data_IF_234449190391
#
_entry.id   IF_234449190391
#
_cell.length_a   1.000
_cell.length_b   1.000
_cell.length_c   1.000
_cell.angle_alpha   90.00
_cell.angle_beta   90.00
_cell.angle_gamma   90.00
#
_symmetry.space_group_name_H-M   'P 1'
#
loop_
_entity.id
_entity.type
_entity.pdbx_description
1 polymer ?
#
# COMPACT_ATOMS: atom_id res chain seq x y z
N UNK A 1 1.87 -3.17 32.25
CA UNK A 1 1.48 -3.13 30.80
C UNK A 1 2.76 -3.48 30.52
N UNK A 2 3.49 -4.07 29.48
CA UNK A 2 4.33 -4.22 28.95
C UNK A 2 4.70 -3.18 27.58
N UNK A 3 5.91 -2.69 27.93
CA UNK A 3 6.40 -0.96 26.84
C UNK A 3 6.13 -1.57 25.69
N UNK A 4 6.30 -0.33 24.60
CA UNK A 4 6.02 -0.42 23.29
C UNK A 4 7.60 -1.23 22.64
N UNK A 5 8.66 -0.76 23.21
CA UNK A 5 9.92 -0.34 23.21
C UNK A 5 10.23 -2.36 23.30
N UNK A 6 9.08 -3.04 24.27
CA UNK A 6 9.70 -4.28 24.25
C UNK A 6 8.81 -5.65 23.14
N UNK A 7 8.22 -5.15 22.60
CA UNK A 7 7.95 -5.46 21.41
C UNK A 7 8.88 -5.86 20.61
N UNK A 8 8.81 -7.23 19.88
CA UNK A 8 9.60 -7.61 18.53
C UNK A 8 9.31 -7.35 17.34
N UNK A 9 8.25 -6.79 16.63
CA UNK A 9 8.18 -6.70 15.80
C UNK A 9 6.95 -5.16 15.79
N UNK A 10 7.51 -4.51 14.68
CA UNK A 10 6.48 -3.06 14.18
C UNK A 10 5.54 -3.25 13.32
N UNK A 11 4.65 -2.84 12.75
CA UNK A 11 4.14 -2.42 11.68
C UNK A 11 3.85 -0.78 11.52
N UNK A 12 4.14 -0.31 10.93
CA UNK A 12 4.12 1.62 10.36
C UNK A 12 3.87 1.91 9.27
N UNK A 13 2.46 2.60 9.56
CA UNK A 13 2.10 3.10 8.57
C UNK A 13 3.09 4.69 7.65
N UNK A 14 3.47 4.91 6.40
CA UNK A 14 3.99 5.50 5.62
C UNK A 14 3.72 7.25 5.40
N UNK A 15 2.77 7.16 5.00
CA UNK A 15 2.44 8.75 4.79
C UNK A 15 1.33 9.75 5.92
N UNK A 16 2.35 10.65 6.17
CA UNK A 16 1.89 11.54 7.52
C UNK A 16 3.08 10.47 8.83
N UNK A 17 2.91 9.43 9.03
CA UNK A 17 3.78 9.04 9.98
C UNK A 17 5.59 8.65 9.88
N UNK A 18 5.89 8.29 8.84
CA UNK A 18 7.64 8.37 8.42
C UNK A 18 7.82 9.57 7.45
N UNK A 19 6.78 9.76 6.28
CA UNK A 19 7.09 11.40 5.58
C UNK A 19 6.03 11.95 4.97
N UNK A 20 6.26 13.04 5.03
CA UNK A 20 5.12 13.62 4.21
C UNK A 20 5.33 14.39 3.01
N UNK A 21 4.94 13.81 1.82
CA UNK A 21 5.43 14.65 0.50
C UNK A 21 6.42 13.97 0.33
N UNK A 22 7.68 14.77 -0.10
CA UNK A 22 9.33 14.38 -0.13
C UNK A 22 10.15 14.71 1.25
N UNK A 23 9.57 15.10 2.36
CA UNK A 23 10.13 15.47 3.56
C UNK A 23 10.03 14.29 4.69
N UNK A 24 11.41 13.75 5.19
CA UNK A 24 10.99 13.02 6.76
C UNK A 24 10.12 13.51 7.61
N UNK A 25 9.69 13.24 8.72
CA UNK A 25 8.73 13.42 9.85
C UNK A 25 9.80 13.51 10.74
N UNK A 26 9.43 14.69 11.26
CA UNK A 26 10.73 14.70 12.85
C UNK A 26 10.68 13.18 13.34
N UNK A 27 12.00 12.62 13.67
CA UNK A 27 12.13 11.29 14.97
C UNK A 27 12.11 10.16 13.95
N UNK A 28 11.89 10.09 12.31
CA UNK A 28 11.36 8.91 11.36
C UNK A 28 13.09 8.44 11.35
N UNK A 29 13.72 9.21 11.16
CA UNK A 29 15.04 8.64 10.85
C UNK A 29 15.86 7.71 12.55
N UNK A 30 15.32 8.18 13.34
CA UNK A 30 15.86 7.65 14.77
C UNK A 30 15.08 6.62 15.11
N UNK A 31 13.76 6.80 14.73
CA UNK A 31 13.15 5.31 14.84
C UNK A 31 13.78 4.36 13.96
N UNK A 32 13.68 4.14 12.61
CA UNK A 32 14.11 3.44 12.04
C UNK A 32 15.92 2.98 12.20
N UNK A 33 16.74 3.96 12.89
CA UNK A 33 17.72 3.55 13.46
C UNK A 33 17.74 2.97 14.89
N UNK A 34 16.82 3.29 15.78
CA UNK A 34 16.41 2.53 16.93
C UNK A 34 15.99 0.76 16.62
N UNK A 35 15.15 1.02 15.60
CA UNK A 35 14.50 -0.73 14.80
C UNK A 35 15.98 -1.16 14.51
N UNK A 36 16.55 -0.52 14.08
CA UNK A 36 18.08 -1.85 13.35
C UNK A 36 19.07 -1.85 14.50
N UNK A 37 19.40 -0.88 15.48
CA UNK A 37 20.19 -1.11 16.68
C UNK A 37 19.80 -2.14 17.48
N UNK A 38 17.83 -2.46 17.78
CA UNK A 38 17.72 -3.51 18.49
C UNK A 38 17.15 -4.88 17.92
N UNK A 39 17.95 -4.60 16.88
CA UNK A 39 17.07 -6.29 16.00
C UNK A 39 15.77 -5.99 16.11
N UNK A 40 15.21 -5.28 15.77
CA UNK A 40 13.66 -4.89 15.89
C UNK A 40 13.14 -5.66 14.10
N UNK A 41 12.14 -6.28 14.07
CA UNK A 41 11.26 -6.60 12.90
C UNK A 41 10.19 -5.87 12.60
N UNK A 42 10.30 -4.94 11.58
CA UNK A 42 9.63 -4.14 10.96
C UNK A 42 9.51 -3.85 9.28
N UNK A 43 7.76 -3.46 9.29
CA UNK A 43 7.18 -3.43 8.40
C UNK A 43 6.80 -2.43 7.82
N UNK A 44 6.79 -1.72 7.11
CA UNK A 44 5.76 -0.15 6.81
C UNK A 44 5.18 -0.53 5.28
N UNK A 45 4.13 -0.18 6.30
CA UNK A 45 2.63 -0.44 5.21
C UNK A 45 2.00 0.46 4.92
N UNK A 46 1.75 0.60 3.51
CA UNK A 46 0.87 2.22 2.83
C UNK A 46 -0.37 1.35 1.98
N UNK A 47 -1.34 2.09 1.80
CA UNK A 47 -2.82 1.91 1.16
C UNK A 47 -1.92 2.96 -0.52
N UNK A 48 -0.99 3.14 -0.62
CA UNK A 48 -0.94 3.50 -1.83
C UNK A 48 -0.12 2.54 -2.89
N UNK A 49 -0.76 2.39 -3.78
CA UNK A 49 -0.57 1.38 -5.28
C UNK A 49 0.30 2.05 -6.30
N UNK A 50 0.94 3.07 -5.81
CA UNK A 50 1.26 3.74 -6.84
C UNK A 50 3.22 3.18 -7.61
N UNK A 51 3.84 3.17 -6.08
CA UNK A 51 5.39 2.88 -5.96
C UNK A 51 5.45 0.87 -6.10
N UNK A 52 6.10 0.28 -6.69
CA UNK A 52 6.61 -0.95 -5.93
C UNK A 52 7.88 -0.46 -4.94
N UNK A 53 8.26 -1.70 -4.13
CA UNK A 53 9.17 -1.79 -3.04
C UNK A 53 10.15 -0.68 -3.22
N UNK A 54 10.60 -1.47 -4.39
CA UNK A 54 12.56 -0.56 -4.79
C UNK A 54 12.04 0.52 -4.99
N UNK A 55 11.07 1.27 -5.60
CA UNK A 55 11.05 2.77 -5.87
C UNK A 55 10.39 3.53 -4.30
N UNK A 56 10.33 2.55 -3.56
CA UNK A 56 9.86 3.38 -1.87
C UNK A 56 11.08 3.18 -1.28
N UNK A 57 12.02 1.98 -1.34
CA UNK A 57 12.78 2.29 -0.74
C UNK A 57 14.36 3.56 -1.68
N UNK A 58 14.24 4.15 -3.17
CA UNK A 58 14.58 5.21 -3.32
C UNK A 58 14.19 6.21 -3.02
N UNK A 59 12.99 6.18 -2.61
CA UNK A 59 12.49 7.60 -2.24
C UNK A 59 13.15 7.98 -1.01
N UNK A 60 12.61 6.63 -0.09
CA UNK A 60 13.39 6.71 1.47
C UNK A 60 14.90 7.23 1.48
N UNK A 61 15.78 6.59 0.96
CA UNK A 61 17.26 6.74 0.43
C UNK A 61 17.59 8.45 0.18
N UNK A 62 16.57 8.61 -1.32
CA UNK A 62 16.87 10.42 -1.22
C UNK A 62 16.51 11.48 -0.42
N UNK A 63 15.80 10.96 0.68
CA UNK A 63 15.19 11.49 1.95
C UNK A 63 16.16 11.24 2.92
N UNK A 64 17.70 10.43 3.09
CA UNK A 64 18.21 9.80 3.97
C UNK A 64 17.90 9.03 4.93
N UNK A 65 16.70 7.90 4.87
CA UNK A 65 16.69 7.01 5.62
C UNK A 65 17.22 5.69 4.20
N UNK A 66 17.99 4.53 4.82
CA UNK A 66 18.10 3.44 4.04
C UNK A 66 17.62 2.40 4.89
N UNK A 67 16.65 1.61 4.14
CA UNK A 67 16.05 0.86 4.42
C UNK A 67 15.42 -0.02 3.05
N UNK A 68 15.93 -1.65 3.06
CA UNK A 68 15.88 -2.52 2.18
C UNK A 68 14.09 -2.63 1.32
N UNK A 69 14.18 -3.19 0.05
CA UNK A 69 12.45 -3.23 -0.18
C UNK A 69 11.89 -4.31 0.90
N UNK A 70 12.80 -5.17 1.04
CA UNK A 70 11.73 -6.16 1.88
C UNK A 70 10.94 -6.06 3.31
N UNK A 71 11.29 -4.32 3.78
CA UNK A 71 10.81 -3.90 4.41
C UNK A 71 9.34 -3.18 4.10
N UNK A 72 9.10 -3.01 2.95
CA UNK A 72 7.76 -2.51 1.85
C UNK A 72 6.30 -3.33 1.84
N UNK A 73 5.25 -3.30 2.73
CA UNK A 73 4.11 -4.01 2.27
C UNK A 73 2.63 -2.49 1.18
N UNK A 74 2.41 -2.83 0.12
CA UNK A 74 1.74 -2.06 -0.71
C UNK A 74 0.83 -2.43 -0.93
N UNK A 75 -0.48 -1.58 -0.81
CA UNK A 75 -1.89 -2.40 -1.16
C UNK A 75 -1.89 -2.97 -2.60
N UNK A 76 -0.71 -2.85 -3.77
CA UNK A 76 -0.51 -3.50 -4.88
C UNK A 76 0.07 -4.39 -4.61
N UNK A 77 0.92 -5.00 -3.27
CA UNK A 77 1.30 -6.43 -3.23
C UNK A 77 0.32 -7.00 -2.82
N UNK A 78 -0.50 -6.61 -1.68
CA UNK A 78 -2.11 -6.92 -1.27
C UNK A 78 -3.22 -7.74 -2.18
N UNK A 79 -3.10 -6.45 -3.26
CA UNK A 79 -3.82 -6.74 -4.63
C UNK A 79 -3.71 -8.00 -5.41
N UNK A 80 -2.67 -7.60 -5.98
CA UNK A 80 -1.84 -9.36 -6.41
C UNK A 80 -1.57 -10.42 -5.81
N UNK A 81 -1.39 -10.22 -4.47
CA UNK A 81 -1.36 -11.48 -3.63
C UNK A 81 -2.95 -12.32 -3.42
N UNK A 82 -3.69 -11.26 -3.23
CA UNK A 82 -5.17 -11.69 -3.25
C UNK A 82 -5.81 -12.68 -4.19
N UNK A 83 -5.52 -11.53 -5.49
CA UNK A 83 -6.09 -11.90 -7.14
C UNK A 83 -5.53 -13.65 -7.46
N UNK A 84 -4.05 -13.36 -7.36
CA UNK A 84 -3.24 -14.84 -7.49
C UNK A 84 -3.57 -15.94 -6.81
N UNK A 85 -4.30 -15.86 -5.46
CA UNK A 85 -4.83 -16.61 -4.46
C UNK A 85 -6.65 -17.03 -5.30
N UNK A 86 -7.18 -15.92 -5.36
CA UNK A 86 -8.13 -16.24 -6.43
C UNK A 86 -8.26 -17.29 -7.52
N UNK A 87 -7.37 -16.77 -8.61
CA UNK A 87 -7.15 -17.19 -9.83
C UNK A 87 -5.55 -17.17 -10.61
N UNK A 88 -4.55 -18.51 -10.28
CA UNK A 88 -3.14 -18.50 -10.03
C UNK A 88 -3.86 -18.17 -12.27
N UNK A 89 -2.48 -17.22 -12.56
CA UNK A 89 -2.01 -16.54 -13.32
C UNK A 89 -3.23 -16.41 -14.74
N UNK A 90 -4.31 -15.62 -13.74
CA UNK A 90 -5.04 -14.72 -14.36
C UNK A 90 -4.56 -13.81 -15.23
N UNK A 91 -6.01 -12.77 -15.34
CA UNK A 91 -5.75 -11.65 -16.85
C UNK A 91 -6.20 -10.58 -16.16
N UNK A 92 -5.29 -9.09 -16.37
CA UNK A 92 -6.08 -8.10 -15.78
C UNK A 92 -6.32 -6.62 -16.89
N UNK A 93 -6.61 -6.41 -17.00
CA UNK A 93 -6.98 -4.60 -17.11
C UNK A 93 -6.60 -3.71 -16.21
N UNK A 94 -5.54 -2.83 -16.29
CA UNK A 94 -4.65 -2.21 -15.01
C UNK A 94 -5.16 -0.96 -15.06
N UNK A 95 -5.93 -0.08 -14.12
CA UNK A 95 -5.73 1.55 -14.27
C UNK A 95 -5.01 1.85 -13.22
N UNK A 96 -3.80 1.98 -13.05
CA UNK A 96 -2.75 2.69 -12.20
C UNK A 96 -1.62 2.32 -12.59
N UNK A 97 -0.69 2.71 -11.38
CA UNK A 97 0.83 3.49 -12.13
C UNK A 97 1.90 2.13 -11.91
N UNK A 98 2.88 2.14 -12.12
CA UNK A 98 3.78 0.80 -12.39
C UNK A 98 3.80 -0.14 -11.23
N UNK A 99 3.90 0.27 -10.01
CA UNK A 99 3.60 -0.30 -8.90
C UNK A 99 3.01 -1.32 -9.39
N UNK A 100 2.08 -1.14 -9.52
CA UNK A 100 0.58 -2.04 -9.36
C UNK A 100 0.81 -3.23 -10.98
N UNK A 101 1.18 -2.60 -11.78
CA UNK A 101 1.43 -3.37 -12.72
C UNK A 101 2.58 -4.15 -12.65
N UNK A 102 3.61 -3.92 -11.93
CA UNK A 102 4.79 -4.74 -11.36
C UNK A 102 3.86 -5.63 -10.55
N UNK A 103 3.49 -5.58 -9.47
CA UNK A 103 2.81 -6.62 -8.44
C UNK A 103 2.19 -7.54 -9.16
N UNK A 104 1.29 -7.06 -9.82
CA UNK A 104 0.38 -8.13 -10.52
C UNK A 104 1.32 -9.21 -11.63
N UNK A 105 2.34 -8.75 -12.51
CA UNK A 105 3.10 -9.62 -13.05
C UNK A 105 4.03 -10.67 -12.60
N UNK A 106 4.69 -10.10 -11.03
CA UNK A 106 5.65 -10.73 -10.67
C UNK A 106 4.60 -12.07 -9.98
N UNK A 107 3.52 -12.29 -9.67
CA UNK A 107 2.47 -13.19 -9.21
C UNK A 107 2.05 -13.88 -10.79
N UNK A 108 2.37 -13.45 -11.79
CA UNK A 108 1.93 -14.54 -12.94
C UNK A 108 0.66 -14.10 -13.47
N UNK A 109 0.13 -13.02 -13.30
CA UNK A 109 -0.92 -12.39 -14.25
C UNK A 109 -0.44 -11.65 -15.38
N UNK A 110 -1.10 -12.01 -16.54
CA UNK A 110 -1.12 -11.07 -17.65
C UNK A 110 -1.97 -9.80 -18.31
N UNK A 111 -1.50 -8.92 -18.59
CA UNK A 111 -2.07 -7.91 -18.76
C UNK A 111 -2.53 -7.91 -19.98
N UNK A 112 -4.37 -8.01 -20.21
CA UNK A 112 -5.07 -8.16 -21.04
C UNK A 112 -6.03 -6.92 -21.36
N UNK A 113 -6.55 -6.29 -22.25
CA UNK A 113 -7.40 -5.74 -22.68
C UNK A 113 -8.67 -5.58 -23.61
N UNK A 114 -8.86 -7.09 -23.68
CA UNK A 114 -9.11 -7.93 -24.32
C UNK A 114 -11.03 -8.56 -23.68
N UNK A 115 -10.49 -9.40 -22.98
CA UNK A 115 -11.44 -10.33 -22.75
C UNK A 115 -10.51 -10.36 -21.06
N UNK A 116 -10.02 -9.57 -20.00
CA UNK A 116 -9.48 -9.73 -18.63
C UNK A 116 -10.47 -10.42 -17.98
N UNK A 117 -9.64 -11.15 -17.27
CA UNK A 117 -10.58 -12.04 -15.81
C UNK A 117 -10.88 -10.58 -14.94
N UNK A 118 -10.53 -9.65 -14.86
CA UNK A 118 -10.30 -8.29 -13.62
C UNK A 118 -9.75 -7.07 -14.47
N UNK A 119 -11.02 -6.35 -13.72
CA UNK A 119 -10.29 -4.66 -13.82
C UNK A 119 -10.05 -4.46 -12.69
N UNK A 120 -8.38 -3.96 -12.60
CA UNK A 120 -7.92 -3.32 -10.94
C UNK A 120 -7.71 -1.86 -11.68
N UNK A 121 -8.13 -1.81 -10.54
CA UNK A 121 -8.04 0.12 -10.27
C UNK A 121 -7.11 0.17 -9.40
N UNK A 122 -5.71 1.42 -9.17
CA UNK A 122 -5.30 1.84 -8.45
C UNK A 122 -5.10 3.57 -8.64
N UNK A 123 -4.59 3.72 -7.88
CA UNK A 123 -4.19 5.48 -7.42
C UNK A 123 -3.42 5.67 -9.03
N UNK A 124 -3.53 6.82 -9.64
CA UNK A 124 -2.80 6.98 -10.82
C UNK A 124 -3.53 8.72 -10.94
N UNK A 125 -2.43 9.00 -11.97
CA UNK A 125 -3.12 10.79 -12.68
C UNK A 125 -3.18 10.74 -13.64
N UNK A 126 -2.52 9.46 -14.26
CA UNK A 126 -3.38 8.88 -15.90
C UNK A 126 -4.37 8.45 -16.08
N UNK A 127 -5.32 8.99 -15.37
CA UNK A 127 -6.68 8.19 -15.35
C UNK A 127 -7.81 9.53 -16.35
N UNK A 128 -8.34 8.86 -17.17
CA UNK A 128 -9.26 9.55 -18.41
C UNK A 128 -10.21 8.81 -19.25
N UNK A 129 -11.17 9.40 -19.64
CA UNK A 129 -12.51 8.75 -20.43
C UNK A 129 -12.37 7.82 -21.20
N UNK A 130 -11.00 7.38 -21.85
CA UNK A 130 -10.54 6.48 -22.51
C UNK A 130 -10.77 4.91 -21.87
N UNK A 131 -9.50 5.55 -20.78
CA UNK A 131 -9.84 4.06 -19.92
C UNK A 131 -10.92 4.26 -19.10
N UNK A 132 -11.73 4.66 -18.56
CA UNK A 132 -12.66 4.80 -17.60
C UNK A 132 -14.00 4.06 -18.70
N UNK A 133 -13.56 4.48 -19.98
CA UNK A 133 -15.33 3.91 -20.70
C UNK A 133 -14.54 2.01 -21.11
N UNK A 134 -12.98 1.87 -21.48
CA UNK A 134 -12.71 1.22 -21.70
C UNK A 134 -13.42 0.34 -20.25
N UNK A 135 -13.02 0.51 -19.42
CA UNK A 135 -13.17 -0.66 -17.84
C UNK A 135 -14.63 -0.74 -17.80
N UNK A 136 -15.63 0.46 -18.24
CA UNK A 136 -17.06 -0.34 -17.86
C UNK A 136 -17.48 -0.74 -19.10
N UNK A 137 -16.93 -0.87 -20.15
CA UNK A 137 -16.61 -2.11 -21.47
C UNK A 137 -16.80 -3.50 -20.45
N UNK A 138 -15.18 -3.71 -20.08
CA UNK A 138 -15.15 -4.94 -19.85
C UNK A 138 -15.63 -5.51 -18.81
N UNK A 139 -15.98 -4.46 -17.37
CA UNK A 139 -16.88 -4.70 -16.45
C UNK A 139 -18.23 -5.22 -16.87
N UNK A 140 -18.58 -4.78 -17.64
CA UNK A 140 -20.01 -5.24 -18.09
C UNK A 140 -19.95 -6.28 -19.06
N UNK A 141 -18.96 -6.42 -19.62
CA UNK A 141 -18.89 -7.71 -20.05
C UNK A 141 -18.28 -8.69 -19.27
N UNK A 142 -18.51 -8.95 -17.87
CA UNK A 142 -18.22 -10.26 -17.10
C UNK A 142 -16.81 -9.71 -16.18
N UNK A 143 -16.05 -9.16 -16.14
CA UNK A 143 -14.72 -8.82 -15.91
C UNK A 143 -15.03 -8.42 -14.07
N UNK A 144 -14.13 -8.78 -13.52
CA UNK A 144 -14.97 -8.57 -11.63
C UNK A 144 -13.86 -7.32 -11.52
N UNK A 145 -14.72 -6.57 -11.13
CA UNK A 145 -14.28 -4.95 -10.72
C UNK A 145 -12.70 -5.32 -9.18
N UNK A 146 -12.31 -4.40 -9.64
CA UNK A 146 -10.91 -4.74 -8.22
C UNK A 146 -10.34 -2.99 -7.67
N UNK A 147 -10.57 -3.05 -6.69
CA UNK A 147 -10.28 -1.77 -5.88
C UNK A 147 -8.66 -2.22 -5.22
N UNK A 148 -7.50 -1.24 -5.18
CA UNK A 148 -6.22 -1.57 -4.23
C UNK A 148 -6.41 -1.23 -2.87
N UNK A 149 -7.67 -0.12 -2.63
CA UNK A 149 -7.71 0.43 -1.33
C UNK A 149 -9.16 1.27 -1.41
N UNK A 150 -10.15 1.12 -0.36
CA UNK A 150 -11.32 1.92 -0.46
C UNK A 150 -11.32 3.78 0.00
N UNK A 151 -10.07 4.27 -0.16
CA UNK A 151 -10.14 5.47 0.36
C UNK A 151 -10.29 6.19 -0.69
N UNK A 152 -11.39 7.39 -0.49
CA UNK A 152 -11.64 8.37 -1.04
C UNK A 152 -11.05 9.50 -1.53
N UNK A 153 -10.12 9.90 -0.54
CA UNK A 153 -9.05 10.57 -0.68
C UNK A 153 -7.66 10.16 0.07
N UNK A 154 -6.88 10.75 -0.78
CA UNK A 154 -5.56 10.73 0.07
C UNK A 154 -4.58 12.19 0.31
N UNK A 155 -4.14 12.46 0.86
CA UNK A 155 -2.79 13.37 1.38
C UNK A 155 -2.24 14.26 0.14
N UNK A 156 -1.73 15.14 -0.47
CA UNK A 156 -0.98 16.30 -1.17
C UNK A 156 -0.20 16.75 -0.69
N UNK A 157 0.89 17.51 -0.88
CA UNK A 157 1.53 18.93 -0.58
C UNK A 157 0.75 19.78 -0.68
N UNK A 158 -0.19 19.68 -1.52
CA UNK A 158 -1.12 21.14 -1.58
C UNK A 158 -2.57 20.93 -1.55
N UNK A 159 -3.00 19.81 -0.43
CA UNK A 159 -4.05 19.52 -0.28
C UNK A 159 -4.69 18.11 0.23
N UNK A 160 -5.68 17.71 -0.63
CA UNK A 160 -6.30 16.29 -0.78
C UNK A 160 -6.48 16.19 -2.58
N UNK A 161 -5.87 14.76 -3.11
CA UNK A 161 -6.21 14.15 -4.69
C UNK A 161 -7.56 13.41 -4.11
N UNK A 162 -8.04 12.61 -4.97
CA UNK A 162 -8.47 11.47 -5.37
C UNK A 162 -8.32 10.21 -4.68
N UNK A 163 -8.56 9.38 -4.55
CA UNK A 163 -8.09 8.20 -4.05
C UNK A 163 -8.66 7.22 -4.80
N UNK A 164 -8.30 5.72 -5.34
CA UNK A 164 -8.45 4.74 -5.47
C UNK A 164 -10.68 4.82 -5.49
N UNK A 165 -10.79 4.64 -4.16
CA UNK A 165 -12.45 4.95 -4.35
C UNK A 165 -13.08 5.32 -4.98
N UNK A 166 -12.64 6.62 -5.35
CA UNK A 166 -12.79 7.73 -6.21
C UNK A 166 -12.60 7.81 -7.57
N UNK A 167 -11.36 7.06 -8.09
CA UNK A 167 -11.57 6.69 -9.64
C UNK A 167 -12.23 5.89 -9.66
N UNK A 168 -12.88 4.36 -8.85
CA UNK A 168 -13.40 3.78 -9.12
C UNK A 168 -14.98 4.09 -9.54
N UNK A 169 -15.48 5.20 -8.85
CA UNK A 169 -17.06 5.22 -8.39
C UNK A 169 -17.75 5.52 -9.95
N UNK A 170 -17.05 6.16 -11.08
CA UNK A 170 -17.57 6.32 -12.30
C UNK A 170 -17.94 4.88 -12.47
N UNK A 171 -16.75 4.31 -12.31
CA UNK A 171 -16.87 2.91 -13.27
C UNK A 171 -18.21 1.85 -13.08
N UNK A 172 -18.21 2.45 -11.01
CA UNK A 172 -19.35 1.29 -10.26
C UNK A 172 -20.80 1.85 -10.91
N UNK A 173 -21.21 3.48 -10.63
CA UNK A 173 -22.19 3.78 -11.36
C UNK A 173 -22.98 3.82 -12.64
N UNK A 174 -22.06 3.85 -13.65
CA UNK A 174 -22.12 3.09 -14.92
C UNK A 174 -22.47 1.31 -14.87
N UNK A 175 -22.10 0.90 -14.42
CA UNK A 175 -22.09 -0.57 -14.49
C UNK A 175 -22.91 -1.47 -13.60
N UNK A 176 -23.60 -0.54 -12.48
CA UNK A 176 -23.49 -1.38 -11.36
C UNK A 176 -23.22 -2.32 -10.91
N UNK A 177 -22.21 -2.49 -10.97
CA UNK A 177 -21.39 -3.14 -10.34
C UNK A 177 -20.62 -3.07 -8.92
N UNK A 178 -20.48 -3.58 -7.75
CA UNK A 178 -19.52 -2.85 -6.68
C UNK A 178 -18.05 -3.25 -6.74
N UNK A 179 -17.98 -2.56 -6.94
CA UNK A 179 -15.68 -3.08 -6.67
C UNK A 179 -15.65 -4.07 -5.26
N UNK A 180 -14.73 -4.76 -5.55
CA UNK A 180 -14.05 -5.68 -4.31
C UNK A 180 -12.54 -4.88 -4.07
N UNK A 181 -12.42 -4.37 -2.86
CA UNK A 181 -11.50 -3.73 -1.94
C UNK A 181 -10.67 -4.71 -1.72
N UNK A 182 -9.70 -5.19 -2.02
CA UNK A 182 -8.34 -6.04 -1.19
C UNK A 182 -8.18 -5.25 0.27
N UNK A 183 -8.12 -4.48 0.22
CA UNK A 183 -7.98 -3.51 1.74
C UNK A 183 -6.37 -3.34 2.37
N UNK A 184 -6.08 -2.54 2.85
CA UNK A 184 -4.92 -2.99 4.09
C UNK A 184 -4.67 -3.75 4.76
N UNK A 185 -6.10 -3.99 5.61
CA UNK A 185 -6.04 -4.73 6.68
C UNK A 185 -7.03 -5.95 6.72
N UNK A 186 -7.63 -6.35 5.19
CA UNK A 186 -8.51 -7.59 5.34
C UNK A 186 -7.91 -8.67 5.10
N UNK A 187 -6.68 -8.73 4.11
CA UNK A 187 -6.10 -9.75 3.30
C UNK A 187 -4.44 -9.54 3.42
N UNK A 188 -3.71 -8.57 4.47
CA UNK A 188 -2.92 -8.10 4.89
C UNK A 188 -2.25 -8.80 6.02
N UNK A 189 -3.31 -8.73 6.92
CA UNK A 189 -3.45 -9.52 8.16
C UNK A 189 -3.37 -10.76 7.73
N UNK A 190 -4.04 -11.44 7.08
CA UNK A 190 -3.75 -12.91 6.81
C UNK A 190 -2.30 -13.65 6.48
N UNK A 191 -2.11 -12.90 5.57
CA UNK A 191 -0.80 -12.95 5.01
C UNK A 191 0.24 -12.30 5.85
N UNK A 192 0.42 -11.24 6.87
CA UNK A 192 1.04 -11.42 7.73
C UNK A 192 1.02 -12.14 8.85
N UNK A 193 0.12 -12.82 9.47
CA UNK A 193 -0.45 -13.47 10.41
C UNK A 193 0.64 -14.82 10.13
N UNK A 194 0.89 -15.39 8.76
CA UNK A 194 1.75 -16.15 8.25
C UNK A 194 3.49 -15.84 8.65
N UNK A 195 3.46 -14.68 8.59
CA UNK A 195 5.35 -13.98 8.27
C UNK A 195 5.76 -13.60 9.95
N UNK A 196 4.79 -13.19 10.64
CA UNK A 196 4.52 -12.33 12.00
C UNK A 196 4.10 -12.97 12.91
N UNK A 197 4.35 -13.70 13.93
CA UNK A 197 3.59 -14.42 14.85
C UNK A 197 3.94 -13.61 16.12
N UNK A 198 4.01 -12.46 15.78
CA UNK A 198 3.81 -10.88 17.62
C UNK A 198 4.25 -9.90 16.82
N UNK A 199 3.17 -8.86 16.58
CA UNK A 199 2.78 -7.59 16.07
C UNK A 199 2.50 -7.05 17.38
N UNK A 200 3.01 -5.52 17.37
CA UNK A 200 2.39 -4.66 17.91
C UNK A 200 1.93 -3.56 16.99
N UNK A 201 0.82 -2.89 16.57
CA UNK A 201 0.77 -1.67 15.94
C UNK A 201 1.61 -0.04 16.71
N UNK A 202 2.22 0.07 16.48
CA UNK A 202 3.28 1.46 16.90
C UNK A 202 2.72 2.44 16.20
N UNK A 203 1.62 3.29 17.32
CA UNK A 203 1.61 4.91 16.59
C UNK A 203 2.68 5.32 16.82
N UNK A 204 3.94 5.81 16.26
CA UNK A 204 5.08 7.21 15.82
C UNK A 204 5.02 7.87 17.26
N UNK A 205 4.05 8.96 17.08
CA UNK A 205 4.14 9.65 18.26
C UNK A 205 4.00 9.33 19.38
N UNK A 206 3.63 8.02 20.02
CA UNK A 206 3.46 7.18 21.26
C UNK A 206 5.10 6.86 21.85
N UNK A 207 5.51 6.46 20.33
CA UNK A 207 6.81 5.57 20.75
C UNK A 207 8.01 6.99 21.14
N UNK A 208 7.90 8.13 20.19
CA UNK A 208 9.20 8.63 19.94
C UNK A 208 8.97 9.88 21.81
N UNK A 209 7.91 9.80 22.23
CA UNK A 209 7.27 10.10 23.73
C UNK A 209 8.45 9.18 24.61
N UNK A 210 7.99 8.25 23.94
CA UNK A 210 8.72 7.28 25.14
C UNK A 210 10.33 6.71 25.12
N UNK A 211 10.81 6.93 23.84
CA UNK A 211 12.40 7.30 23.43
C UNK A 211 12.96 8.76 24.01
N UNK A 212 12.35 9.90 23.92
CA UNK A 212 13.05 11.04 24.27
C UNK A 212 12.76 10.93 25.79
N UNK A 213 11.57 10.35 26.53
CA UNK A 213 11.83 10.23 28.03
C UNK A 213 13.09 9.28 28.62
N UNK A 214 13.70 8.00 27.71
CA UNK A 214 14.77 7.61 28.17
C UNK A 214 15.92 8.05 27.63
N UNK A 215 16.10 8.61 26.91
CA UNK A 215 17.13 9.70 26.48
C UNK A 215 17.69 10.77 27.23
N UNK A 216 16.79 11.05 28.21
CA UNK A 216 16.91 12.23 29.37
C UNK A 216 17.06 11.74 30.95
N UNK A 217 17.61 10.38 30.97
CA UNK A 217 17.86 9.83 32.02
C UNK A 217 19.33 9.04 32.44
N UNK A 218 19.89 9.24 30.97
CA UNK A 218 21.64 9.51 31.10
C UNK A 218 21.79 10.91 31.08
#
# INVERSE_FOLDING_TARGET
MSSITDKRGYICDMDGVIYHGNRLLDGAKEFVEWLHNNDKRFLFLTNSSERSPRELQEKLARMGLFVTEDHFYTSALATASFLASQKPSGSAYVIGEAGLVKALYDVGFSMNDVNPDYVVVGETRNYNYNHMEKAVHLVSKGAKLIGTNPDLTGPTESGIAPACRALIAPIELATFREAYFGGKLRNGWDALRLKLSLLAIAWIPTLLLELNRKSRLF
#
